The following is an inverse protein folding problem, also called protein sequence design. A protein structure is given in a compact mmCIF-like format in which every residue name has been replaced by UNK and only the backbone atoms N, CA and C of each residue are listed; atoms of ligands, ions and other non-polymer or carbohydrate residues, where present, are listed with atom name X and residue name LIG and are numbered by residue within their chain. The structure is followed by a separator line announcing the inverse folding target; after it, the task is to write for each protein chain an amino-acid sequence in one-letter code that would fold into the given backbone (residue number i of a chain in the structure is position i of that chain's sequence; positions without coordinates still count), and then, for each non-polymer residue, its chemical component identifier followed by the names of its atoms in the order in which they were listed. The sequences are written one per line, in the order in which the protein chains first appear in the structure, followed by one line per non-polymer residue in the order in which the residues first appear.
data_IF_409686940084
#
_entry.id   IF_409686940084
#
_cell.length_a   1.000
_cell.length_b   1.000
_cell.length_c   1.000
_cell.angle_alpha   90.00
_cell.angle_beta   90.00
_cell.angle_gamma   90.00
#
_symmetry.space_group_name_H-M   'P 1'
#
loop_
_entity.id
_entity.type
_entity.pdbx_description
1 polymer ?
#
# COMPACT_ATOMS: atom_id res chain seq x y z
N UNK A 1 -0.20 -41.05 -36.91
CA UNK A 1 -0.35 -39.40 -36.77
C UNK A 1 -0.39 -39.43 -34.92
N UNK A 2 1.24 -38.81 -34.46
CA UNK A 2 0.74 -38.12 -32.95
C UNK A 2 0.35 -36.86 -33.54
N UNK A 3 -0.49 -36.32 -33.05
CA UNK A 3 -1.16 -34.79 -32.45
C UNK A 3 0.21 -34.45 -31.63
N UNK A 4 0.93 -33.71 -31.59
CA UNK A 4 1.76 -32.55 -30.60
C UNK A 4 0.61 -31.50 -29.86
N UNK A 5 0.45 -32.19 -29.28
CA UNK A 5 -0.64 -30.64 -28.67
C UNK A 5 1.22 -30.19 -27.25
N UNK A 6 1.29 -28.80 -28.59
CA UNK A 6 1.74 -28.11 -28.34
C UNK A 6 1.55 -27.51 -26.89
N UNK A 7 1.49 -27.94 -25.54
CA UNK A 7 1.19 -27.03 -24.16
C UNK A 7 2.01 -25.46 -24.76
N UNK A 8 0.92 -24.52 -25.01
CA UNK A 8 0.82 -23.36 -24.96
C UNK A 8 1.06 -22.49 -23.65
N UNK A 9 2.56 -22.17 -23.73
CA UNK A 9 2.91 -21.26 -22.28
C UNK A 9 2.20 -20.13 -22.03
N UNK A 10 2.12 -20.10 -20.61
CA UNK A 10 1.38 -18.49 -20.63
C UNK A 10 2.31 -17.58 -21.09
N UNK A 11 2.01 -16.69 -21.70
CA UNK A 11 2.63 -15.54 -22.41
C UNK A 11 2.62 -14.44 -21.21
N UNK A 12 3.78 -13.09 -21.43
CA UNK A 12 3.51 -11.94 -20.96
C UNK A 12 2.70 -11.13 -20.91
N UNK A 13 1.88 -11.27 -21.87
CA UNK A 13 1.04 -10.25 -22.37
C UNK A 13 -0.22 -10.61 -21.46
N UNK A 14 -0.93 -12.26 -21.60
CA UNK A 14 -1.40 -12.65 -20.85
C UNK A 14 -1.42 -11.97 -19.19
N UNK A 15 -0.22 -12.62 -18.71
CA UNK A 15 0.21 -11.62 -17.03
C UNK A 15 -0.78 -10.78 -16.60
N UNK A 16 0.44 -8.98 -17.89
CA UNK A 16 -0.11 -8.41 -18.14
C UNK A 16 -1.04 -7.83 -17.91
N UNK A 17 -2.23 -8.53 -18.75
CA UNK A 17 -3.66 -8.13 -18.52
C UNK A 17 -4.18 -8.44 -17.06
N UNK A 18 -4.07 -10.17 -16.66
CA UNK A 18 -4.46 -10.46 -15.93
C UNK A 18 -4.47 -9.29 -14.25
N UNK A 19 -3.09 -8.87 -14.06
CA UNK A 19 -2.65 -7.99 -13.59
C UNK A 19 -3.22 -6.71 -13.55
N UNK A 20 -3.56 -6.28 -14.44
CA UNK A 20 -4.39 -4.82 -14.86
C UNK A 20 -5.72 -4.95 -14.46
N UNK A 21 -6.53 -6.37 -14.69
CA UNK A 21 -7.83 -6.72 -14.04
C UNK A 21 -7.69 -7.01 -12.46
N UNK A 22 -6.83 -7.21 -12.14
CA UNK A 22 -6.17 -7.54 -10.98
C UNK A 22 -6.65 -6.17 -9.66
N UNK A 23 -5.81 -5.20 -10.63
CA UNK A 23 -5.34 -3.84 -10.56
C UNK A 23 -7.16 -2.55 -10.06
N UNK A 24 -7.68 -3.14 -11.82
CA UNK A 24 -8.71 -2.54 -11.76
C UNK A 24 -9.82 -3.10 -11.01
N UNK A 25 -9.98 -4.27 -10.58
CA UNK A 25 -11.04 -5.16 -9.56
C UNK A 25 -10.57 -4.36 -8.09
N UNK A 26 -9.44 -4.06 -7.52
CA UNK A 26 -8.88 -3.56 -6.44
C UNK A 26 -9.38 -1.56 -6.22
N UNK A 27 -9.33 -0.97 -7.59
CA UNK A 27 -9.83 -0.10 -7.54
C UNK A 27 -11.49 0.10 -7.43
N UNK A 28 -12.14 -0.54 -7.83
CA UNK A 28 -13.43 -0.62 -7.21
C UNK A 28 -13.61 -0.70 -6.20
N UNK A 29 -13.53 -1.83 -5.13
CA UNK A 29 -13.61 -2.38 -3.98
C UNK A 29 -12.86 -1.60 -3.10
N UNK A 30 -11.58 -1.13 -3.32
CA UNK A 30 -10.78 -0.54 -2.14
C UNK A 30 -11.48 1.08 -1.37
N UNK A 31 -11.46 0.71 -0.30
CA UNK A 31 -12.17 2.10 0.41
C UNK A 31 -11.34 3.17 0.37
N UNK A 32 -11.81 4.58 -0.27
CA UNK A 32 -11.50 5.50 -0.97
C UNK A 32 -11.59 6.87 0.15
N UNK A 33 -11.31 7.57 0.98
CA UNK A 33 -10.00 7.00 0.99
C UNK A 33 -10.14 6.47 2.04
N UNK A 34 -8.85 5.52 2.00
CA UNK A 34 -8.04 4.05 2.64
C UNK A 34 -8.11 4.24 4.38
N UNK A 35 -8.49 3.58 4.79
CA UNK A 35 -8.29 3.91 6.89
C UNK A 35 -8.23 2.19 7.06
N UNK A 36 -6.56 2.75 7.17
CA UNK A 36 -5.59 1.81 8.00
C UNK A 36 -6.00 1.76 9.33
N UNK A 37 -6.23 2.05 10.08
CA UNK A 37 -5.96 2.71 12.10
C UNK A 37 -6.99 3.11 12.27
N UNK A 38 -7.58 2.24 13.76
CA UNK A 38 -8.48 3.39 14.36
C UNK A 38 -7.09 4.55 15.18
N UNK A 39 -8.17 6.05 15.87
CA UNK A 39 -7.35 6.53 16.00
C UNK A 39 -6.39 6.52 17.42
N UNK A 40 -5.33 7.18 17.75
CA UNK A 40 -4.37 6.57 18.51
C UNK A 40 -3.70 8.03 19.19
N UNK A 41 -2.50 7.47 20.58
CA UNK A 41 -2.25 8.45 21.18
C UNK A 41 -0.36 7.86 21.08
N UNK A 42 0.47 9.21 20.92
CA UNK A 42 1.87 9.05 20.93
C UNK A 42 2.29 10.29 21.20
N UNK A 43 3.83 10.44 22.24
CA UNK A 43 4.31 11.04 22.47
C UNK A 43 4.98 11.59 21.08
N UNK A 44 5.33 13.15 20.79
CA UNK A 44 5.90 13.59 19.78
C UNK A 44 7.16 13.04 20.03
N UNK A 45 8.16 12.36 18.82
CA UNK A 45 9.63 12.16 18.82
C UNK A 45 10.41 13.47 19.67
N UNK A 46 11.56 13.21 21.03
CA UNK A 46 11.93 13.71 20.94
C UNK A 46 11.96 15.15 21.62
N UNK A 47 10.36 15.18 22.00
CA UNK A 47 9.13 16.04 22.89
C UNK A 47 8.57 15.03 23.85
N UNK A 48 8.30 14.50 25.09
CA UNK A 48 7.83 14.04 26.15
C UNK A 48 6.82 14.47 26.36
N UNK A 49 7.26 15.84 26.44
CA UNK A 49 5.84 16.62 27.27
C UNK A 49 5.07 17.00 25.97
N UNK A 50 4.72 16.58 24.93
CA UNK A 50 3.70 17.00 24.02
C UNK A 50 3.22 15.41 23.59
N UNK A 51 1.99 15.66 23.57
CA UNK A 51 1.26 14.67 23.29
C UNK A 51 0.58 14.70 22.36
N UNK A 52 0.66 14.24 21.20
CA UNK A 52 -0.25 13.88 19.82
C UNK A 52 -1.42 12.94 19.84
N UNK A 53 -2.72 13.06 19.70
CA UNK A 53 -3.76 12.41 19.03
C UNK A 53 -3.57 12.51 17.40
N UNK A 54 -3.83 11.47 17.34
CA UNK A 54 -3.91 11.51 15.83
C UNK A 54 -5.13 9.95 15.67
N UNK A 55 -6.64 11.62 15.00
CA UNK A 55 -7.86 10.90 15.27
C UNK A 55 -7.90 10.46 13.91
N UNK A 56 -8.55 11.05 12.75
CA UNK A 56 -8.84 10.92 11.13
C UNK A 56 -7.63 10.14 10.56
N UNK A 57 -7.40 8.72 10.04
CA UNK A 57 -6.11 9.40 9.19
C UNK A 57 -7.32 8.43 7.75
N UNK A 58 -6.38 9.12 7.16
CA UNK A 58 -6.35 8.18 5.36
C UNK A 58 -5.40 8.42 4.70
N UNK A 59 -5.69 7.31 3.66
CA UNK A 59 -4.66 6.81 2.79
C UNK A 59 -5.00 7.40 1.37
N UNK A 60 -4.59 7.64 0.68
CA UNK A 60 -5.62 8.35 -1.07
C UNK A 60 -4.31 7.66 -1.73
N UNK A 61 -4.42 7.00 -3.19
CA UNK A 61 -3.74 6.74 -4.13
C UNK A 61 -3.08 5.22 -3.75
N UNK A 62 -4.31 4.19 -3.38
CA UNK A 62 -4.29 2.91 -3.00
C UNK A 62 -4.67 2.16 -4.57
N UNK A 63 -5.84 3.32 -4.99
CA UNK A 63 -6.83 3.06 -5.86
C UNK A 63 -6.57 3.21 -7.27
N UNK A 64 -5.47 4.21 -7.24
CA UNK A 64 -4.43 3.97 -8.53
C UNK A 64 -3.28 3.54 -8.53
N UNK A 65 -3.28 2.11 -8.17
CA UNK A 65 -2.01 1.24 -8.53
C UNK A 65 -1.96 1.52 -9.83
N UNK A 66 -1.06 1.30 -10.52
CA UNK A 66 -0.60 0.62 -12.08
C UNK A 66 0.82 -0.06 -11.93
N UNK A 67 0.82 -1.12 -12.97
CA UNK A 67 2.05 -1.56 -13.23
C UNK A 67 3.08 -0.50 -13.88
N UNK A 68 4.43 -0.67 -13.05
CA UNK A 68 5.53 -0.26 -13.84
C UNK A 68 6.54 -1.19 -14.74
N UNK A 69 5.43 -1.54 -16.17
CA UNK A 69 6.08 -2.01 -17.03
C UNK A 69 6.13 -3.83 -16.71
N UNK A 70 6.62 -4.47 -17.30
CA UNK A 70 6.18 -5.91 -17.77
C UNK A 70 6.44 -6.80 -16.62
N UNK A 71 5.20 -7.76 -16.04
CA UNK A 71 5.32 -8.56 -14.99
C UNK A 71 6.75 -9.78 -15.42
N UNK A 72 7.00 -10.49 -14.46
CA UNK A 72 7.47 -11.89 -14.57
C UNK A 72 6.81 -13.04 -14.14
N UNK A 73 6.81 -13.93 -14.64
CA UNK A 73 6.26 -15.15 -14.10
C UNK A 73 7.18 -16.25 -14.29
N UNK A 74 6.73 -16.87 -12.82
CA UNK A 74 7.76 -18.32 -12.67
C UNK A 74 6.77 -19.58 -12.83
N UNK A 75 6.40 -20.88 -13.58
CA UNK A 75 5.85 -22.03 -13.46
C UNK A 75 6.85 -22.83 -12.92
N UNK A 76 6.00 -23.44 -11.67
CA UNK A 76 6.94 -24.50 -11.04
C UNK A 76 6.59 -25.72 -11.47
N UNK A 77 7.57 -26.39 -11.99
CA UNK A 77 7.31 -27.72 -12.84
C UNK A 77 7.04 -29.29 -11.73
N UNK A 78 7.14 -28.55 -10.65
CA UNK A 78 7.13 -29.90 -9.39
C UNK A 78 5.64 -29.91 -8.41
N UNK A 79 5.19 -28.33 -8.63
CA UNK A 79 4.09 -28.51 -7.71
C UNK A 79 2.98 -27.50 -8.69
N UNK A 80 2.47 -27.79 -9.99
CA UNK A 80 1.68 -27.09 -10.53
C UNK A 80 1.73 -25.75 -10.38
N UNK A 81 2.13 -25.21 -9.22
CA UNK A 81 1.83 -23.54 -9.14
C UNK A 81 2.68 -22.59 -10.02
N UNK A 82 2.37 -21.32 -10.28
CA UNK A 82 2.96 -19.92 -10.64
C UNK A 82 2.88 -18.87 -9.80
N UNK A 83 3.96 -18.02 -9.87
CA UNK A 83 4.38 -17.10 -9.45
C UNK A 83 4.23 -15.70 -10.37
N UNK A 84 3.79 -15.12 -9.98
CA UNK A 84 3.68 -13.43 -10.95
C UNK A 84 5.22 -12.80 -9.92
N UNK A 85 4.93 -11.94 -10.59
CA UNK A 85 6.20 -10.87 -9.96
C UNK A 85 5.59 -9.24 -10.80
N UNK A 86 5.52 -8.38 -10.38
CA UNK A 86 5.02 -7.30 -11.09
C UNK A 86 5.97 -6.01 -9.73
N UNK A 87 6.29 -4.94 -10.63
CA UNK A 87 6.45 -4.11 -9.92
C UNK A 87 5.07 -2.81 -10.22
N UNK A 88 4.76 -2.48 -8.88
CA UNK A 88 3.59 -1.38 -9.11
C UNK A 88 3.91 0.20 -8.90
N UNK A 89 3.33 1.30 -9.53
CA UNK A 89 3.78 2.40 -9.13
C UNK A 89 2.53 3.51 -8.94
N UNK A 90 2.17 4.68 -8.34
CA UNK A 90 1.44 5.41 -8.65
C UNK A 90 1.89 6.63 -9.10
N UNK A 91 0.73 8.06 -9.23
CA UNK A 91 1.19 9.22 -9.13
C UNK A 91 1.75 9.58 -8.33
N UNK A 92 1.02 9.26 -6.52
CA UNK A 92 1.21 10.20 -5.90
C UNK A 92 0.01 9.17 -4.64
N UNK A 93 1.27 8.50 -3.24
CA UNK A 93 0.37 8.46 -2.28
C UNK A 93 0.27 9.63 -1.28
N UNK A 94 -0.62 9.71 -0.66
CA UNK A 94 -0.84 10.64 0.22
C UNK A 94 -1.63 9.96 1.74
N UNK A 95 -1.22 10.20 2.77
CA UNK A 95 -1.69 10.42 4.25
C UNK A 95 -1.83 11.46 4.50
N UNK A 96 -3.01 11.37 5.27
CA UNK A 96 -4.18 12.66 5.78
C UNK A 96 -4.49 13.00 7.21
N UNK A 97 -3.93 12.98 8.13
CA UNK A 97 -4.53 13.33 9.33
C UNK A 97 -5.27 14.94 10.21
N UNK A 98 -5.96 14.41 10.67
CA UNK A 98 -6.82 15.10 11.61
C UNK A 98 -6.41 14.53 13.00
N UNK A 99 -6.31 15.80 14.18
CA UNK A 99 -5.30 15.35 15.21
C UNK A 99 -5.96 16.53 16.23
N UNK A 100 -5.52 16.23 17.49
CA UNK A 100 -5.01 17.15 18.31
C UNK A 100 -3.39 17.10 19.25
N UNK A 101 -2.81 18.51 19.50
CA UNK A 101 -1.59 18.02 20.23
C UNK A 101 -1.89 18.66 21.49
N UNK A 102 -1.57 18.25 22.41
CA UNK A 102 -1.89 18.73 24.01
C UNK A 102 -0.31 18.55 24.88
N UNK A 103 -0.38 19.66 25.46
CA UNK A 103 1.01 19.77 26.68
C UNK A 103 0.21 20.06 27.73
N UNK A 104 0.84 19.80 28.55
CA UNK A 104 1.04 20.11 29.94
C UNK A 104 0.35 21.84 30.48
N UNK A 105 1.08 22.86 29.50
CA UNK A 105 1.00 24.05 30.02
C UNK A 105 0.33 24.63 28.89
N UNK A 106 0.03 24.20 28.00
CA UNK A 106 -1.19 25.14 26.69
C UNK A 106 -2.39 24.43 26.36
N UNK A 107 -3.09 25.18 25.74
CA UNK A 107 -4.55 24.60 25.56
C UNK A 107 -4.28 23.65 23.93
N UNK A 108 -5.17 22.51 24.44
CA UNK A 108 -5.15 21.06 23.36
C UNK A 108 -5.40 22.05 22.13
N UNK A 109 -4.47 21.93 20.75
CA UNK A 109 -4.78 22.23 19.41
C UNK A 109 -4.71 21.35 18.27
N UNK A 110 -5.97 21.28 18.12
CA UNK A 110 -6.47 20.96 16.49
C UNK A 110 -5.74 21.22 15.52
N UNK A 111 -5.61 20.12 15.04
CA UNK A 111 -3.92 20.09 13.58
C UNK A 111 -4.49 18.98 12.34
N UNK A 112 -3.63 19.59 11.37
CA UNK A 112 -4.33 18.81 10.34
C UNK A 112 -2.20 18.31 9.84
N UNK A 113 -1.99 17.40 9.30
CA UNK A 113 -0.77 17.23 9.12
C UNK A 113 -1.16 15.66 7.32
N UNK A 114 -0.32 16.15 6.47
CA UNK A 114 -0.50 15.96 5.49
C UNK A 114 1.13 15.14 4.83
N UNK A 115 1.20 14.36 4.34
CA UNK A 115 2.37 13.64 3.83
C UNK A 115 1.79 12.99 2.33
N UNK A 116 2.78 13.26 1.97
CA UNK A 116 2.71 12.99 -0.17
C UNK A 116 4.15 12.40 -0.80
N UNK A 117 4.52 11.15 -1.14
CA UNK A 117 5.02 10.45 -1.54
C UNK A 117 4.92 10.54 -2.79
N UNK A 118 5.82 10.80 -3.66
CA UNK A 118 5.57 11.27 -5.37
C UNK A 118 6.28 9.92 -5.73
N UNK A 119 5.82 9.38 -6.70
CA UNK A 119 6.16 8.11 -7.66
C UNK A 119 6.71 6.59 -6.66
N UNK A 120 5.65 6.54 -5.51
CA UNK A 120 6.04 5.22 -4.95
C UNK A 120 6.46 3.89 -5.08
N UNK A 121 7.45 3.12 -5.06
CA UNK A 121 7.20 2.25 -5.80
C UNK A 121 7.30 0.96 -4.79
N UNK A 122 5.95 -0.02 -5.44
CA UNK A 122 5.92 -1.22 -4.10
C UNK A 122 6.26 -2.81 -5.51
N UNK A 123 7.03 -3.54 -4.93
CA UNK A 123 6.77 -5.01 -5.47
C UNK A 123 5.83 -5.62 -4.98
N UNK A 124 4.74 -6.50 -5.98
CA UNK A 124 3.91 -7.23 -5.84
C UNK A 124 4.16 -8.66 -6.17
N UNK A 125 3.73 -9.89 -4.99
CA UNK A 125 3.77 -11.11 -5.80
C UNK A 125 2.96 -11.86 -5.58
N UNK A 126 2.48 -12.86 -6.59
CA UNK A 126 1.22 -13.43 -6.36
C UNK A 126 1.82 -14.50 -6.78
N UNK A 127 1.38 -15.71 -5.78
CA UNK A 127 1.74 -17.11 -6.07
C UNK A 127 0.59 -17.65 -5.44
N UNK A 128 0.17 -19.20 -6.31
CA UNK A 128 -0.97 -19.30 -6.41
C UNK A 128 -0.13 -21.34 -6.60
N UNK A 129 -0.91 -22.19 -5.66
CA UNK A 129 -0.42 -23.49 -5.51
C UNK A 129 -2.00 -24.60 -5.62
N UNK A 130 -1.85 -25.18 -6.18
CA UNK A 130 -3.28 -26.16 -6.98
C UNK A 130 -4.30 -26.44 -5.40
N UNK A 131 -3.20 -27.16 -4.01
CA UNK A 131 -4.02 -26.92 -2.84
C UNK A 131 -3.69 -25.93 -2.29
N UNK A 132 -2.86 -24.80 -2.22
CA UNK A 132 -2.91 -23.86 -1.30
C UNK A 132 -3.85 -22.54 -1.59
N UNK A 133 -4.36 -21.31 -1.29
CA UNK A 133 -5.18 -20.25 -1.01
C UNK A 133 -4.02 -19.59 -1.89
N UNK A 134 -4.65 -18.99 -2.87
CA UNK A 134 -3.26 -17.63 -3.15
C UNK A 134 -2.86 -16.74 -1.98
N UNK A 135 -1.61 -16.43 -2.20
CA UNK A 135 -0.61 -15.98 -1.53
C UNK A 135 -0.35 -14.12 -2.10
N UNK A 136 -0.33 -13.09 -1.78
CA UNK A 136 -0.12 -12.01 -2.33
C UNK A 136 0.33 -11.12 -1.34
N UNK A 137 1.86 -11.29 -1.60
CA UNK A 137 2.80 -10.34 -0.56
C UNK A 137 2.98 -8.51 -1.81
N UNK A 138 3.24 -7.95 -0.81
CA UNK A 138 3.57 -6.59 -0.90
C UNK A 138 5.06 -6.35 -0.39
N UNK A 139 5.37 -5.20 -1.35
CA UNK A 139 7.07 -4.84 -0.60
C UNK A 139 7.03 -3.63 -0.93
N UNK A 140 6.33 -3.01 -0.09
CA UNK A 140 6.47 -1.09 -0.52
C UNK A 140 8.16 -0.55 -0.39
N UNK A 141 8.45 0.10 -0.89
CA UNK A 141 9.81 1.06 -1.23
C UNK A 141 9.22 2.41 -1.05
N UNK A 142 9.15 3.29 0.13
CA UNK A 142 8.81 4.70 0.00
C UNK A 142 10.46 5.25 0.45
N UNK A 143 10.06 6.01 -0.58
CA UNK A 143 11.31 7.85 -0.66
C UNK A 143 10.29 8.70 0.74
N UNK A 144 11.62 9.75 0.63
CA UNK A 144 11.01 10.52 2.02
C UNK A 144 9.80 11.26 1.72
N UNK A 145 8.58 11.17 2.54
CA UNK A 145 7.33 11.88 2.02
C UNK A 145 7.76 14.12 2.13
N UNK A 146 7.30 14.40 1.59
CA UNK A 146 6.74 15.71 1.60
C UNK A 146 5.26 16.09 2.50
N UNK A 147 5.86 16.52 3.79
CA UNK A 147 5.75 16.68 4.77
C UNK A 147 4.57 18.29 5.03
N UNK A 148 3.64 18.23 5.53
CA UNK A 148 3.42 19.62 6.45
C UNK A 148 1.98 19.46 7.24
N UNK A 149 2.08 20.21 8.15
CA UNK A 149 1.67 20.28 9.56
C UNK A 149 1.20 21.50 9.80
N UNK A 150 -0.10 21.80 9.38
CA UNK A 150 -0.75 23.50 9.79
C UNK A 150 -1.54 23.42 11.19
N UNK A 151 -2.01 24.33 11.64
CA UNK A 151 -2.59 24.90 12.73
C UNK A 151 -2.16 24.13 14.05
N UNK A 152 -0.45 24.43 13.89
CA UNK A 152 0.36 24.10 15.24
C UNK A 152 0.27 25.31 16.35
N UNK A 153 -0.18 26.50 16.07
CA UNK A 153 -0.22 27.82 16.96
C UNK A 153 1.49 28.16 17.15
N UNK A 154 2.23 29.44 17.52
CA UNK A 154 3.13 29.78 17.67
C UNK A 154 4.33 28.81 18.53
N UNK A 155 3.15 28.13 19.99
CA UNK A 155 3.99 27.54 20.66
C UNK A 155 4.07 26.30 20.32
N UNK A 156 3.93 25.54 19.39
CA UNK A 156 3.85 24.29 18.72
C UNK A 156 4.65 24.24 17.31
N UNK A 157 5.34 25.64 17.24
CA UNK A 157 6.50 25.66 16.06
C UNK A 157 7.56 25.29 15.65
N UNK A 158 7.76 23.68 16.74
CA UNK A 158 9.30 22.93 17.26
C UNK A 158 9.25 22.28 15.54
N UNK A 159 10.53 21.59 15.11
CA UNK A 159 11.09 20.91 13.78
C UNK A 159 11.15 19.95 14.26
N UNK A 160 10.94 19.32 15.37
CA UNK A 160 10.72 17.46 16.26
C UNK A 160 9.61 17.72 16.01
N UNK A 161 8.50 18.29 15.55
CA UNK A 161 7.29 18.03 15.68
C UNK A 161 6.47 17.24 14.20
N UNK A 162 7.16 18.02 13.24
CA UNK A 162 7.07 18.07 11.94
C UNK A 162 8.01 16.40 11.43
N UNK A 163 9.33 16.28 12.32
CA UNK A 163 9.90 14.88 12.31
C UNK A 163 9.17 14.27 12.66
N UNK A 164 8.46 14.34 13.97
CA UNK A 164 7.43 13.20 14.62
C UNK A 164 6.39 12.92 13.29
N UNK A 165 5.87 13.66 13.44
CA UNK A 165 4.54 13.39 11.58
C UNK A 165 5.32 13.08 10.68
N UNK A 166 6.18 12.90 10.09
CA UNK A 166 7.19 12.91 9.01
C UNK A 166 7.21 11.30 9.94
N UNK A 167 8.35 10.61 10.37
CA UNK A 167 8.20 9.19 10.82
C UNK A 167 6.58 8.69 10.90
N UNK A 168 5.65 9.03 11.72
CA UNK A 168 4.57 8.43 11.93
C UNK A 168 3.52 8.14 10.83
N UNK A 169 3.89 9.17 9.70
CA UNK A 169 3.02 9.19 8.47
C UNK A 169 3.88 7.69 7.55
N UNK A 170 5.35 7.56 7.54
CA UNK A 170 5.92 6.57 6.96
C UNK A 170 5.61 5.11 8.00
N UNK A 171 5.26 5.17 9.18
CA UNK A 171 4.86 4.00 9.97
C UNK A 171 2.85 3.82 9.50
N UNK A 172 2.62 4.53 9.20
CA UNK A 172 1.46 4.20 9.17
C UNK A 172 0.93 3.74 7.30
N UNK A 173 1.61 4.26 6.54
CA UNK A 173 2.21 3.50 4.85
C UNK A 173 2.60 2.18 5.27
N UNK A 174 3.24 2.04 6.01
CA UNK A 174 3.91 0.74 6.20
C UNK A 174 3.10 -0.28 7.18
N UNK A 175 2.38 -0.10 7.81
CA UNK A 175 1.47 -0.63 8.74
C UNK A 175 0.23 -1.63 7.95
N UNK A 176 -0.45 -0.20 6.95
CA UNK A 176 -1.66 -0.52 6.26
C UNK A 176 -1.07 -1.42 5.18
N UNK A 177 0.06 -1.79 4.46
CA UNK A 177 0.87 -3.33 3.62
C UNK A 177 -0.15 -3.69 3.98
N UNK A 178 0.06 -4.97 4.95
CA UNK A 178 -0.99 -5.60 4.97
C UNK A 178 -2.18 -6.20 4.87
N UNK A 179 -3.14 -4.61 5.52
CA UNK A 179 -4.32 -5.04 4.97
C UNK A 179 -4.84 -4.52 3.22
N UNK A 180 -3.94 -3.92 2.69
CA UNK A 180 -3.76 -3.78 1.18
C UNK A 180 -3.32 -5.06 0.29
N UNK A 181 -2.85 -5.78 1.25
CA UNK A 181 -2.04 -7.25 0.52
C UNK A 181 -3.64 -8.02 0.76
N UNK A 182 -4.39 -8.14 1.34
CA UNK A 182 -5.71 -8.57 2.11
C UNK A 182 -6.63 -7.93 0.60
N UNK A 183 -6.59 -6.76 0.40
CA UNK A 183 -7.63 -6.58 -0.55
C UNK A 183 -7.26 -6.69 -1.92
N UNK A 184 -6.22 -6.71 -2.06
CA UNK A 184 -5.65 -6.90 -3.02
C UNK A 184 -5.61 -8.82 -3.66
N UNK A 185 -5.23 -9.30 -2.30
CA UNK A 185 -5.92 -10.57 -2.96
C UNK A 185 -7.36 -10.98 -2.74
N UNK A 186 -7.98 -10.39 -2.38
CA UNK A 186 -9.65 -10.73 -2.68
C UNK A 186 -9.74 -10.17 -4.63
N UNK A 187 -9.15 -9.04 -4.69
CA UNK A 187 -9.51 -8.27 -6.09
C UNK A 187 -8.63 -9.66 -6.93
N UNK A 188 -7.72 -10.13 -6.74
CA UNK A 188 -7.40 -11.05 -7.77
C UNK A 188 -7.73 -12.97 -7.67
N UNK A 189 -8.55 -12.68 -6.37
CA UNK A 189 -9.11 -14.45 -6.58
C UNK A 189 -10.49 -14.04 -7.17
N UNK A 190 -11.23 -12.84 -7.71
CA UNK A 190 -11.97 -13.01 -8.46
C UNK A 190 -11.69 -13.48 -9.64
N UNK A 191 -10.63 -12.96 -9.79
CA UNK A 191 -10.00 -13.42 -11.70
C UNK A 191 -9.30 -14.89 -11.65
N UNK A 192 -9.64 -15.03 -13.03
CA UNK A 192 -9.10 -16.10 -13.67
C UNK A 192 -7.74 -16.11 -14.07
N UNK A 193 -6.91 -16.92 -13.12
CA UNK A 193 -5.58 -16.80 -13.35
C UNK A 193 -5.18 -17.60 -14.74
N UNK A 194 -4.47 -16.81 -15.63
CA UNK A 194 -4.41 -17.16 -17.10
C UNK A 194 -3.03 -18.83 -17.20
N UNK A 195 -3.74 -19.62 -16.32
CA UNK A 195 -2.85 -20.91 -16.13
C UNK A 195 -3.43 -21.93 -17.52
N UNK A 196 -2.22 -22.26 -18.71
CA UNK A 196 -2.31 -23.60 -18.96
C UNK A 196 -2.04 -24.83 -18.51
N UNK A 197 -3.04 -25.38 -18.05
CA UNK A 197 -2.94 -26.74 -17.29
C UNK A 197 -2.13 -27.61 -18.34
N UNK A 198 -1.22 -28.62 -18.59
CA UNK A 198 -0.59 -29.62 -19.03
C UNK A 198 -1.25 -30.37 -19.26
#
# INVERSE_FOLDING_TARGET
MQEHTAAQATTVDEVNDYVDVVLSELSQHIQTPYRPRDSYNKTVAGRPEIWAYFGDIFITGYNKLEREGNCAHEEHSLATGITIRCNLTTKELRVDITGTLKHSTYPPRGVRASGVFTNPHMSMKIAVEPWKEMNVTLRLRLSVPQVKVVNLGEEFKFNSIRLGYRDEIISIIKSSQADLEEDMKKAADSEIIPYKRK
#
